data_IF_189414826759
#
_entry.id   IF_189414826759
#
_cell.length_a   1.000
_cell.length_b   1.000
_cell.length_c   1.000
_cell.angle_alpha   90.00
_cell.angle_beta   90.00
_cell.angle_gamma   90.00
#
_symmetry.space_group_name_H-M   'P 1'
#
loop_
_entity.id
_entity.type
_entity.pdbx_description
1 polymer ?
#
# COMPACT_ATOMS: atom_id res chain seq x y z
N UNK A 1 16.38 -18.27 -3.54
CA UNK A 1 15.56 -16.95 -2.61
C UNK A 1 14.97 -15.88 -3.26
N UNK A 2 13.33 -15.79 -2.72
CA UNK A 2 12.33 -15.30 -3.08
C UNK A 2 12.48 -13.13 -2.72
N UNK A 3 12.30 -12.52 -3.91
CA UNK A 3 12.61 -11.53 -3.66
C UNK A 3 11.52 -10.41 -3.70
N UNK A 4 10.86 -9.45 -2.72
CA UNK A 4 10.10 -9.19 -2.21
C UNK A 4 10.26 -7.37 -2.62
N UNK A 5 8.98 -6.70 -2.89
CA UNK A 5 9.37 -4.91 -2.93
C UNK A 5 8.31 -4.62 -2.01
N UNK A 6 8.15 -3.88 -1.54
CA UNK A 6 7.58 -2.78 -0.31
C UNK A 6 7.46 -1.50 -0.49
N UNK A 7 6.49 -0.82 -1.13
CA UNK A 7 6.61 0.30 -1.36
C UNK A 7 6.03 1.18 -0.03
N UNK A 8 6.63 2.43 0.52
CA UNK A 8 6.35 2.87 1.41
C UNK A 8 6.77 2.04 3.06
N UNK A 9 7.53 1.75 2.85
CA UNK A 9 7.80 0.29 4.11
C UNK A 9 8.83 0.71 5.51
N UNK A 10 8.82 2.30 5.20
CA UNK A 10 9.11 3.22 6.80
C UNK A 10 8.45 3.18 8.43
N UNK A 11 7.12 2.85 7.52
CA UNK A 11 5.92 3.35 8.97
C UNK A 11 4.60 2.42 8.29
N UNK A 12 3.86 2.28 9.36
CA UNK A 12 2.71 1.84 9.50
C UNK A 12 2.41 0.14 8.66
N UNK A 13 1.50 -0.52 7.72
CA UNK A 13 1.10 -1.32 7.47
C UNK A 13 1.92 -1.83 6.33
N UNK A 14 3.02 -0.42 5.30
CA UNK A 14 4.62 -0.77 4.73
C UNK A 14 5.44 -1.62 5.98
N UNK A 15 5.65 -0.92 7.07
CA UNK A 15 7.11 -1.45 7.71
C UNK A 15 6.58 -2.79 7.85
N UNK A 16 5.38 -2.95 8.40
CA UNK A 16 4.96 -4.62 9.56
C UNK A 16 5.05 -5.47 8.38
N UNK A 17 4.11 -4.91 7.04
CA UNK A 17 4.65 -6.13 5.58
C UNK A 17 6.11 -6.08 5.31
N UNK A 18 7.02 -5.17 5.94
CA UNK A 18 8.11 -5.44 5.41
C UNK A 18 8.92 -6.62 6.75
N UNK A 19 8.66 -6.61 7.77
CA UNK A 19 9.23 -7.39 9.02
C UNK A 19 8.78 -8.49 8.63
N UNK A 20 6.87 -8.71 8.17
CA UNK A 20 6.36 -9.86 7.61
C UNK A 20 6.94 -10.63 7.06
N UNK A 21 7.55 -10.11 5.56
CA UNK A 21 8.15 -10.78 4.42
C UNK A 21 10.30 -11.28 4.73
N UNK A 22 10.54 -10.65 5.61
CA UNK A 22 11.81 -10.42 6.25
C UNK A 22 11.80 -11.96 7.46
N UNK A 23 10.65 -11.65 7.86
CA UNK A 23 10.62 -12.98 8.81
C UNK A 23 10.29 -14.50 8.11
N UNK A 24 9.71 -14.15 6.77
CA UNK A 24 9.33 -15.69 6.07
C UNK A 24 10.40 -16.14 5.08
N UNK A 25 11.84 -15.00 5.33
CA UNK A 25 13.20 -14.67 4.52
C UNK A 25 13.58 -14.56 3.31
N UNK A 26 11.87 -13.57 2.48
CA UNK A 26 12.31 -13.16 1.86
C UNK A 26 13.68 -12.14 1.99
N UNK A 27 13.94 -11.73 0.98
CA UNK A 27 15.07 -10.32 0.52
C UNK A 27 14.25 -9.38 0.15
N UNK A 28 14.19 -8.51 1.09
CA UNK A 28 12.94 -7.58 0.97
C UNK A 28 13.93 -6.01 0.31
N UNK A 29 13.36 -5.32 -0.57
CA UNK A 29 14.06 -3.77 -1.29
C UNK A 29 12.71 -3.39 -0.93
N UNK A 30 12.83 -1.66 0.03
CA UNK A 30 11.89 -1.49 0.34
C UNK A 30 11.96 0.33 0.19
N UNK A 31 11.15 1.44 0.24
CA UNK A 31 11.43 2.50 -0.58
C UNK A 31 10.61 3.36 0.49
N UNK A 32 10.91 4.82 0.97
CA UNK A 32 10.55 5.78 1.11
C UNK A 32 11.22 7.63 0.79
N UNK A 33 10.61 8.04 0.84
CA UNK A 33 10.93 9.81 1.21
C UNK A 33 12.19 10.00 2.66
N UNK A 34 12.05 9.34 3.14
CA UNK A 34 12.75 10.27 4.44
C UNK A 34 14.13 8.83 4.65
N UNK A 35 15.18 9.31 4.71
CA UNK A 35 16.12 8.08 5.49
C UNK A 35 16.35 8.31 6.68
N UNK A 36 15.38 9.74 7.26
CA UNK A 36 16.02 9.85 8.94
C UNK A 36 14.50 8.58 9.26
N UNK A 37 13.60 8.67 8.81
CA UNK A 37 12.60 7.82 9.29
C UNK A 37 12.82 6.13 9.15
N UNK A 38 13.57 6.03 8.25
CA UNK A 38 14.26 4.78 7.84
C UNK A 38 15.71 4.33 8.99
N UNK A 39 16.10 4.83 9.06
CA UNK A 39 17.14 4.65 10.18
C UNK A 39 16.23 4.42 11.79
N UNK A 40 15.44 5.90 12.37
CA UNK A 40 15.00 5.42 13.34
C UNK A 40 14.16 4.11 13.99
N UNK A 41 13.52 3.32 12.43
CA UNK A 41 12.96 2.28 13.17
C UNK A 41 14.10 0.99 12.42
N UNK A 42 14.76 1.51 11.78
CA UNK A 42 16.03 -0.21 11.85
C UNK A 42 16.61 -0.03 13.50
N UNK A 43 16.43 1.08 14.44
CA UNK A 43 16.90 1.15 15.45
C UNK A 43 16.31 0.39 16.56
N UNK A 44 15.03 0.23 16.27
CA UNK A 44 13.65 -0.32 17.00
C UNK A 44 13.50 -1.82 16.65
N UNK A 45 13.93 -2.21 15.26
CA UNK A 45 13.63 -3.49 14.12
C UNK A 45 15.16 -4.07 13.96
N UNK A 46 16.42 -4.73 14.97
CA UNK A 46 17.59 -5.31 13.96
C UNK A 46 17.48 -6.11 12.79
N UNK A 47 15.90 -6.73 12.58
CA UNK A 47 16.30 -7.45 11.22
C UNK A 47 16.21 -6.87 9.76
N UNK A 48 15.85 -5.53 10.43
CA UNK A 48 15.70 -4.75 8.97
C UNK A 48 16.94 -4.37 8.36
N UNK A 49 18.05 -4.80 9.00
CA UNK A 49 19.43 -4.41 8.68
C UNK A 49 20.06 -5.06 7.56
N UNK A 50 18.63 -6.05 7.24
CA UNK A 50 19.19 -7.18 5.85
C UNK A 50 18.10 -6.60 4.65
N UNK A 51 17.44 -5.81 4.93
CA UNK A 51 16.37 -4.74 3.66
C UNK A 51 17.08 -3.73 3.20
N UNK A 52 17.04 -3.96 1.88
CA UNK A 52 17.68 -3.00 0.60
C UNK A 52 16.63 -1.89 1.15
N UNK A 53 17.21 -0.75 1.33
CA UNK A 53 16.51 0.49 1.64
C UNK A 53 16.42 1.38 0.62
N UNK A 54 16.07 1.78 0.05
CA UNK A 54 15.72 3.18 -0.88
C UNK A 54 15.25 4.43 -0.63
N UNK A 55 16.48 5.49 -0.76
CA UNK A 55 15.27 6.65 -0.60
C UNK A 55 14.72 7.44 -1.76
N UNK A 56 13.38 7.14 -1.93
CA UNK A 56 13.03 7.45 -3.44
C UNK A 56 11.62 7.80 -2.86
N UNK A 57 11.49 9.07 -3.86
CA UNK A 57 9.82 9.19 -3.84
C UNK A 57 9.57 9.03 -4.85
N UNK A 58 8.27 8.00 -4.88
CA UNK A 58 7.63 7.15 -5.79
C UNK A 58 6.65 8.45 -6.59
N UNK A 59 6.58 9.51 -6.53
CA UNK A 59 5.96 10.68 -7.42
C UNK A 59 7.11 11.27 -8.33
N UNK A 60 8.24 10.89 -8.00
CA UNK A 60 9.28 11.33 -9.24
C UNK A 60 9.52 9.94 -9.99
N UNK A 61 9.51 10.05 -11.27
CA UNK A 61 9.34 8.97 -12.17
C UNK A 61 10.85 8.64 -12.78
N UNK A 62 12.02 9.46 -12.44
CA UNK A 62 13.12 9.42 -12.29
C UNK A 62 13.57 8.85 -11.51
N UNK A 63 13.47 9.02 -9.92
CA UNK A 63 13.65 7.92 -8.72
C UNK A 63 13.24 6.88 -9.23
N UNK A 64 11.68 6.53 -9.11
CA UNK A 64 11.20 5.13 -9.45
C UNK A 64 11.90 4.48 -10.93
N UNK A 65 12.00 5.00 -11.62
CA UNK A 65 13.01 4.22 -12.97
C UNK A 65 14.39 4.11 -12.11
N UNK A 66 15.22 4.57 -11.43
CA UNK A 66 16.54 4.25 -10.76
C UNK A 66 15.78 3.36 -9.61
N UNK A 67 14.75 3.44 -8.62
CA UNK A 67 14.60 2.04 -8.08
C UNK A 67 14.26 0.55 -9.14
N UNK A 68 13.67 0.74 -9.97
CA UNK A 68 13.56 -0.60 -10.66
C UNK A 68 14.62 -0.98 -11.12
N UNK A 69 15.15 0.20 -11.87
CA UNK A 69 16.99 -0.03 -12.36
C UNK A 69 17.77 -0.66 -11.74
N UNK A 70 17.98 -0.11 -10.17
CA UNK A 70 18.56 -0.69 -9.00
C UNK A 70 18.34 -2.53 -8.91
N UNK A 71 17.02 -2.67 -8.57
CA UNK A 71 16.29 -4.52 -8.69
C UNK A 71 16.36 -4.90 -9.71
N UNK A 72 16.45 -4.67 -10.82
CA UNK A 72 16.99 -5.36 -11.90
C UNK A 72 18.68 -5.87 -12.09
N UNK A 73 19.12 -4.68 -11.77
CA UNK A 73 20.41 -5.04 -11.56
C UNK A 73 20.99 -5.58 -10.29
N UNK A 74 20.50 -5.62 -9.52
CA UNK A 74 20.66 -6.48 -8.20
C UNK A 74 20.47 -7.63 -8.22
N UNK A 75 19.45 -7.85 -8.52
CA UNK A 75 18.23 -9.64 -8.19
C UNK A 75 17.48 -9.76 -9.19
N UNK A 76 17.80 -9.09 -10.70
CA UNK A 76 16.99 -9.88 -12.17
C UNK A 76 15.51 -9.64 -11.91
N UNK A 77 14.81 -10.00 -10.74
CA UNK A 77 13.21 -9.90 -10.67
C UNK A 77 12.99 -9.60 -9.63
N UNK A 78 11.44 -9.61 -9.45
CA UNK A 78 10.74 -9.57 -8.69
C UNK A 78 9.86 -11.50 -8.49
N UNK A 79 9.33 -11.49 -6.73
CA UNK A 79 8.82 -12.78 -6.65
C UNK A 79 7.13 -12.40 -6.07
N UNK A 80 7.42 -10.91 -5.30
CA UNK A 80 6.40 -10.57 -4.89
C UNK A 80 6.44 -9.08 -4.65
N UNK A 81 5.27 -8.06 -4.96
CA UNK A 81 4.95 -6.92 -4.55
C UNK A 81 4.39 -6.02 -3.57
N UNK A 82 4.33 -5.70 -3.19
CA UNK A 82 3.34 -4.75 -1.99
C UNK A 82 2.99 -3.53 -2.22
N UNK A 83 2.17 -2.78 -3.23
CA UNK A 83 2.28 -1.12 -3.57
C UNK A 83 0.97 -0.58 -2.74
N UNK A 84 2.15 0.09 -1.38
CA UNK A 84 1.20 0.71 0.01
C UNK A 84 1.86 1.64 -0.16
N UNK A 85 2.73 2.56 -0.54
CA UNK A 85 3.18 3.82 -0.53
C UNK A 85 1.83 5.09 -1.11
N UNK A 86 1.69 5.98 0.19
CA UNK A 86 0.27 6.57 0.32
C UNK A 86 0.61 8.18 0.73
N UNK A 87 0.61 9.24 0.40
CA UNK A 87 0.95 10.53 0.76
C UNK A 87 -0.31 10.10 2.42
N UNK A 88 -0.06 11.77 3.19
CA UNK A 88 -0.99 12.03 4.44
C UNK A 88 -2.16 12.44 3.05
N UNK A 89 -3.58 12.64 3.42
CA UNK A 89 -4.80 13.12 2.14
C UNK A 89 -4.65 15.02 2.32
N UNK A 90 -4.27 15.31 1.28
CA UNK A 90 -3.71 16.73 1.14
C UNK A 90 -5.14 17.31 0.23
N UNK A 91 -5.77 16.57 -0.44
CA UNK A 91 -7.23 16.73 -0.56
C UNK A 91 -8.50 16.56 0.30
N UNK A 92 -8.38 16.90 1.83
CA UNK A 92 -9.17 16.54 2.34
C UNK A 92 -10.32 18.33 2.23
N UNK A 93 -11.57 17.62 2.66
CA UNK A 93 -12.42 18.85 2.37
C UNK A 93 -13.99 18.88 1.20
N UNK A 94 -14.60 19.97 1.29
CA UNK A 94 -15.48 20.38 0.39
C UNK A 94 -15.18 20.34 -1.04
N UNK A 95 -15.43 19.73 -1.84
CA UNK A 95 -14.56 19.83 -3.48
C UNK A 95 -14.77 21.09 -3.95
N UNK A 96 -15.65 21.98 -3.87
CA UNK A 96 -15.83 23.57 -4.42
C UNK A 96 -14.64 24.21 -3.34
N UNK A 97 -13.69 23.85 -2.37
CA UNK A 97 -13.27 24.87 -1.73
C UNK A 97 -11.56 23.93 -1.42
N UNK A 98 -11.37 22.84 -2.00
CA UNK A 98 -10.16 22.28 -2.34
C UNK A 98 -9.37 22.52 -3.35
N UNK A 99 -7.89 23.05 -3.39
CA UNK A 99 -7.02 23.31 -3.84
C UNK A 99 -7.06 22.73 -5.37
N UNK A 100 -6.73 23.44 -6.47
CA UNK A 100 -6.61 22.31 -7.73
C UNK A 100 -5.11 21.31 -7.26
N UNK A 101 -4.06 22.00 -7.43
CA UNK A 101 -3.05 21.13 -7.16
C UNK A 101 -2.99 20.55 -5.86
N UNK A 102 -3.57 20.61 -4.70
CA UNK A 102 -3.91 19.61 -3.66
C UNK A 102 -4.91 18.01 -4.83
N UNK A 103 -5.69 18.37 -5.62
CA UNK A 103 -6.68 17.41 -6.00
C UNK A 103 -5.62 16.57 -7.39
N UNK A 104 -4.86 17.56 -7.67
CA UNK A 104 -4.07 16.46 -8.91
C UNK A 104 -2.85 16.07 -7.96
N UNK A 105 -1.97 16.11 -7.05
CA UNK A 105 -1.37 15.91 -6.07
C UNK A 105 -1.70 14.48 -5.75
N UNK A 106 -3.18 14.41 -5.53
CA UNK A 106 -3.89 12.85 -5.14
C UNK A 106 -3.89 12.17 -5.76
N UNK A 107 -4.40 12.74 -6.52
CA UNK A 107 -4.93 11.75 -7.93
C UNK A 107 -3.42 11.11 -8.30
N UNK A 108 -2.52 12.04 -8.85
CA UNK A 108 -0.82 11.59 -8.98
C UNK A 108 -0.36 10.68 -8.19
N UNK A 109 -0.20 10.89 -7.08
CA UNK A 109 0.36 9.90 -5.75
C UNK A 109 -0.61 8.42 -5.91
N UNK A 110 -1.95 8.82 -5.34
CA UNK A 110 -2.40 7.52 -4.81
C UNK A 110 -3.18 6.74 -6.19
N UNK A 111 -2.66 7.02 -7.39
CA UNK A 111 -3.60 6.12 -8.61
C UNK A 111 -2.35 6.06 -9.33
N UNK A 112 -1.80 7.18 -10.41
CA UNK A 112 -0.59 7.32 -11.47
C UNK A 112 0.54 6.62 -10.70
N UNK A 113 1.22 6.91 -9.66
CA UNK A 113 2.59 6.27 -9.21
C UNK A 113 2.06 4.86 -9.12
N UNK A 114 1.00 4.35 -8.02
CA UNK A 114 0.70 2.83 -8.03
C UNK A 114 0.71 2.47 -9.45
N UNK A 115 0.29 3.10 -10.54
CA UNK A 115 0.00 2.51 -12.09
C UNK A 115 1.62 2.31 -12.58
N UNK A 116 2.34 3.21 -12.45
CA UNK A 116 3.45 3.10 -12.75
C UNK A 116 4.89 2.23 -11.52
N UNK A 117 4.40 2.00 -10.89
CA UNK A 117 5.12 0.84 -9.96
C UNK A 117 4.88 -0.28 -10.43
N UNK A 118 3.13 -0.76 -10.62
CA UNK A 118 2.75 -1.97 -11.23
C UNK A 118 3.36 -2.01 -12.82
N UNK A 119 3.51 -1.62 -13.80
CA UNK A 119 3.79 -1.12 -15.01
C UNK A 119 5.45 -2.04 -15.15
N UNK A 120 6.65 -1.38 -13.56
CA UNK A 120 7.64 -1.61 -13.67
C UNK A 120 7.77 -2.96 -13.18
N UNK A 121 6.87 -3.39 -12.34
CA UNK A 121 6.91 -4.86 -11.71
C UNK A 121 6.87 -5.87 -12.36
N UNK A 122 5.63 -5.82 -13.17
CA UNK A 122 5.43 -6.27 -14.35
C UNK A 122 6.62 -6.89 -15.37
N UNK A 123 7.34 -5.77 -15.29
CA UNK A 123 8.52 -6.21 -16.48
C UNK A 123 9.68 -7.23 -15.32
N UNK A 124 9.56 -7.37 -14.16
CA UNK A 124 10.36 -7.95 -13.53
C UNK A 124 9.81 -9.37 -12.91
N UNK A 125 8.92 -9.67 -13.50
CA UNK A 125 8.51 -10.41 -12.44
C UNK A 125 7.91 -11.72 -13.78
N UNK A 126 8.02 -13.21 -13.38
CA UNK A 126 7.85 -14.53 -13.43
C UNK A 126 6.08 -15.02 -13.21
N UNK A 127 6.19 -16.31 -14.07
CA UNK A 127 5.08 -17.20 -13.52
C UNK A 127 5.31 -17.84 -12.20
N UNK A 128 4.25 -17.55 -11.36
CA UNK A 128 4.07 -17.94 -9.59
C UNK A 128 4.46 -16.27 -8.71
N UNK A 129 4.73 -15.22 -9.40
CA UNK A 129 4.97 -13.82 -8.98
C UNK A 129 3.35 -13.72 -8.29
N UNK A 130 3.11 -12.30 -7.16
CA UNK A 130 2.40 -12.22 -6.79
C UNK A 130 2.50 -10.98 -6.22
N UNK A 131 1.47 -9.67 -6.68
CA UNK A 131 1.17 -8.14 -6.34
C UNK A 131 -0.50 -8.03 -5.58
N UNK A 132 0.43 -7.14 -4.38
CA UNK A 132 -0.86 -6.80 -3.65
C UNK A 132 -0.98 -5.10 -3.28
N UNK A 133 -1.84 -4.45 -4.14
CA UNK A 133 -2.18 -3.44 -4.07
C UNK A 133 -2.91 -3.08 -2.75
N UNK A 134 -2.34 -1.78 -2.18
CA UNK A 134 -3.40 -1.60 -0.87
C UNK A 134 -3.74 -0.49 -1.04
N UNK A 135 -4.97 -0.75 -1.51
CA UNK A 135 -6.38 -0.20 -1.47
C UNK A 135 -6.95 0.75 0.00
N UNK A 136 -8.21 0.80 -0.10
CA UNK A 136 -9.12 1.43 0.99
C UNK A 136 -10.28 1.38 0.88
N UNK A 137 -11.09 0.97 2.39
CA UNK A 137 -13.02 1.06 1.63
C UNK A 137 -13.51 2.22 0.89
N UNK A 138 -12.72 3.62 0.67
CA UNK A 138 -12.96 4.69 0.26
C UNK A 138 -12.72 4.26 -1.28
N UNK A 139 -12.20 3.39 -2.25
CA UNK A 139 -12.08 2.60 -2.97
C UNK A 139 -13.71 1.92 -3.52
N UNK A 140 -14.33 1.75 -2.85
CA UNK A 140 -15.36 0.73 -2.75
C UNK A 140 -16.85 1.76 -2.32
N UNK A 141 -16.76 2.36 -1.39
CA UNK A 141 -18.12 3.21 -1.16
C UNK A 141 -17.63 4.82 -1.28
N UNK A 142 -18.84 5.64 -1.51
CA UNK A 142 -18.46 7.39 -1.14
C UNK A 142 -18.04 8.05 0.07
N UNK A 143 -17.00 8.73 0.21
CA UNK A 143 -16.38 9.39 1.20
C UNK A 143 -16.63 10.96 0.84
N UNK A 144 -17.79 11.10 1.94
CA UNK A 144 -17.65 12.95 1.87
C UNK A 144 -16.27 13.71 2.59
N UNK A 145 -15.88 14.68 1.80
CA UNK A 145 -14.82 15.61 2.59
C UNK A 145 -13.20 14.87 1.93
N UNK A 146 -13.45 13.70 1.26
CA UNK A 146 -12.23 12.78 0.62
C UNK A 146 -12.68 12.47 -0.83
N UNK A 147 -13.25 13.03 -1.88
CA UNK A 147 -13.84 12.70 -2.60
C UNK A 147 -12.69 12.34 -3.75
N UNK A 148 -11.56 13.12 -3.61
CA UNK A 148 -10.67 13.02 -4.89
C UNK A 148 -9.75 11.84 -4.80
N UNK A 149 -9.65 11.31 -3.12
CA UNK A 149 -8.86 10.32 -2.90
C UNK A 149 -9.93 8.88 -2.63
N UNK A 150 -11.28 9.31 -2.66
CA UNK A 150 -11.86 7.87 -3.25
C UNK A 150 -12.26 7.89 -4.54
N UNK A 151 -11.90 8.99 -5.71
CA UNK A 151 -11.67 8.56 -6.85
C UNK A 151 -10.39 7.76 -7.28
N UNK A 152 -9.35 8.47 -6.49
CA UNK A 152 -8.02 7.91 -6.68
C UNK A 152 -8.17 5.59 -6.83
N UNK A 153 -8.69 6.00 -5.17
CA UNK A 153 -8.60 4.24 -4.88
C UNK A 153 -9.83 3.50 -5.81
N UNK A 154 -10.88 4.36 -5.91
CA UNK A 154 -11.69 3.49 -7.38
C UNK A 154 -11.40 3.30 -8.20
N UNK A 155 -10.14 4.12 -8.79
CA UNK A 155 -9.61 3.50 -9.82
C UNK A 155 -8.53 2.69 -9.75
N UNK A 156 -7.27 2.59 -8.67
CA UNK A 156 -6.75 1.66 -8.57
C UNK A 156 -7.46 0.00 -8.22
N UNK A 157 -8.87 0.49 -7.86
CA UNK A 157 -9.46 -1.03 -7.59
C UNK A 157 -9.86 -1.15 -9.64
N UNK A 158 -10.51 -0.70 -10.53
CA UNK A 158 -10.35 -0.78 -11.80
C UNK A 158 -8.90 -0.95 -12.48
N UNK A 159 -8.19 -0.33 -12.04
CA UNK A 159 -6.70 -0.81 -12.32
C UNK A 159 -6.36 -2.22 -12.29
N UNK A 160 -6.43 -2.52 -10.82
CA UNK A 160 -6.18 -3.76 -10.57
C UNK A 160 -6.62 -5.20 -11.17
N UNK A 161 -8.26 -5.30 -11.42
CA UNK A 161 -9.08 -6.35 -12.01
C UNK A 161 -8.88 -6.31 -13.25
N UNK A 162 -8.08 -4.97 -13.94
CA UNK A 162 -7.58 -5.08 -15.42
C UNK A 162 -6.66 -5.24 -15.80
N UNK A 163 -5.51 -5.74 -15.02
CA UNK A 163 -3.79 -6.17 -15.06
C UNK A 163 -4.14 -7.25 -14.52
N UNK A 164 -4.58 -7.56 -13.59
CA UNK A 164 -5.20 -9.31 -13.03
C UNK A 164 -5.40 -10.22 -14.37
N UNK A 165 -6.24 -9.58 -15.16
CA UNK A 165 -6.39 -10.20 -16.02
C UNK A 165 -5.87 -10.53 -17.28
N UNK A 166 -4.89 -9.52 -17.36
CA UNK A 166 -4.10 -9.22 -18.48
C UNK A 166 -2.66 -10.23 -18.19
N UNK A 167 -2.57 -10.54 -16.97
CA UNK A 167 -1.24 -10.87 -16.15
C UNK A 167 -1.25 -12.49 -15.64
N UNK A 168 -2.67 -13.04 -15.96
CA UNK A 168 -2.74 -13.92 -15.28
C UNK A 168 -2.01 -15.10 -16.28
N UNK A 169 -2.55 -14.35 -17.79
CA UNK A 169 -2.20 -15.39 -18.55
C UNK A 169 -0.78 -15.83 -18.90
N UNK A 170 0.52 -14.48 -17.83
CA UNK A 170 2.04 -15.43 -17.69
C UNK A 170 1.62 -15.78 -16.53
N UNK A 171 1.05 -16.34 -15.78
CA UNK A 171 1.15 -16.77 -14.34
C UNK A 171 1.36 -15.77 -13.34
N UNK A 172 1.07 -14.44 -13.00
CA UNK A 172 1.51 -13.59 -12.33
C UNK A 172 0.13 -13.26 -12.05
N UNK A 173 -0.37 -13.43 -10.38
CA UNK A 173 -1.57 -12.75 -9.62
C UNK A 173 -1.59 -11.52 -9.40
N UNK A 174 -2.54 -10.71 -9.25
CA UNK A 174 -2.42 -9.18 -9.08
C UNK A 174 -3.70 -8.88 -8.35
N UNK A 175 -3.88 -8.97 -6.74
CA UNK A 175 -4.86 -8.68 -6.21
C UNK A 175 -4.96 -7.53 -5.36
N UNK A 176 -5.94 -6.94 -4.80
CA UNK A 176 -6.22 -5.84 -3.59
C UNK A 176 -6.44 -5.89 -2.27
N UNK A 177 -6.01 -5.41 -1.19
CA UNK A 177 -6.92 -5.13 0.27
C UNK A 177 -7.29 -4.01 0.37
N UNK A 178 -8.68 -3.86 0.90
CA UNK A 178 -9.06 -3.09 1.06
C UNK A 178 -9.23 -2.56 2.77
N UNK A 179 -8.44 -1.35 3.13
CA UNK A 179 -8.43 -1.21 4.38
C UNK A 179 -9.24 -0.77 4.95
N UNK A 180 -10.02 -0.66 5.80
CA UNK A 180 -10.81 0.33 6.73
C UNK A 180 -9.94 1.44 7.31
N UNK A 181 -10.48 1.56 8.50
CA UNK A 181 -9.62 2.72 9.69
C UNK A 181 -9.13 1.78 10.27
N UNK A 182 -7.14 1.99 10.42
CA UNK A 182 -6.26 0.69 10.82
C UNK A 182 -5.70 1.80 12.07
N UNK A 183 -5.30 1.46 13.00
CA UNK A 183 -4.52 2.39 14.31
C UNK A 183 -2.94 2.66 13.80
N UNK A 184 -2.92 3.52 13.03
CA UNK A 184 -1.40 4.01 12.25
C UNK A 184 -0.93 5.05 12.74
N UNK A 185 0.96 5.34 12.54
CA UNK A 185 1.36 6.82 13.13
C UNK A 185 0.31 8.30 12.58
N UNK A 186 -0.17 8.22 11.62
CA UNK A 186 -1.69 8.83 10.69
C UNK A 186 -2.16 9.21 11.77
N UNK A 187 -2.82 8.04 12.36
CA UNK A 187 -3.80 8.29 13.42
C UNK A 187 -3.34 8.59 14.49
N UNK A 188 -2.09 8.54 15.08
CA UNK A 188 -1.86 8.79 16.67
C UNK A 188 -1.54 10.70 16.14
N UNK A 189 -0.54 10.82 15.15
CA UNK A 189 -0.55 12.21 14.90
C UNK A 189 -2.02 12.66 14.58
N UNK A 190 -3.30 12.28 14.72
CA UNK A 190 -4.34 12.99 14.24
C UNK A 190 -5.16 13.07 15.77
N UNK A 191 -4.38 12.49 16.40
CA UNK A 191 -4.70 11.74 18.47
C UNK A 191 -4.64 13.49 18.75
N UNK A 192 -3.40 13.76 18.47
CA UNK A 192 -2.76 14.68 19.35
C UNK A 192 -3.31 16.34 19.03
N UNK A 193 -4.32 16.27 17.56
CA UNK A 193 -5.08 17.30 17.59
C UNK A 193 -6.64 17.15 17.75
N UNK A 194 -6.56 16.27 18.42
CA UNK A 194 -8.39 15.63 18.23
C UNK A 194 -8.05 14.53 19.33
N UNK A 195 -8.15 14.51 20.82
CA UNK A 195 -7.95 13.39 21.86
C UNK A 195 -8.71 12.44 22.01
N UNK A 196 -10.12 12.96 21.50
CA UNK A 196 -11.61 12.08 21.06
C UNK A 196 -11.71 11.30 19.52
N UNK A 197 -10.46 11.58 18.78
CA UNK A 197 -10.74 10.78 17.36
C UNK A 197 -11.21 9.45 17.49
N UNK A 198 -10.28 9.15 18.38
CA UNK A 198 -9.98 7.57 18.31
C UNK A 198 -11.32 6.57 18.83
N UNK A 199 -12.20 6.92 19.50
CA UNK A 199 -13.50 7.13 20.15
C UNK A 199 -14.64 7.26 18.75
N UNK A 200 -14.87 8.19 18.80
CA UNK A 200 -15.20 9.10 17.86
C UNK A 200 -15.89 7.94 16.50
N UNK A 201 -14.16 7.67 15.55
CA UNK A 201 -14.21 7.15 14.84
C UNK A 201 -14.44 5.21 15.25
N UNK A 202 -13.87 5.02 15.87
CA UNK A 202 -14.65 3.33 16.39
C UNK A 202 -16.28 3.46 16.40
N UNK A 203 -16.67 4.37 17.16
CA UNK A 203 -18.44 4.19 17.08
C UNK A 203 -18.91 4.07 15.95
N UNK A 204 -18.39 4.52 14.37
CA UNK A 204 -19.02 4.69 13.09
C UNK A 204 -18.50 3.25 12.46
N UNK A 205 -17.44 2.28 13.32
CA UNK A 205 -17.30 0.95 12.64
C UNK A 205 -17.98 -0.31 13.60
N UNK A 206 -18.57 -0.68 12.94
CA UNK A 206 -19.22 -2.08 13.36
C UNK A 206 -19.15 -2.94 14.08
N UNK A 207 -17.52 -3.21 14.11
CA UNK A 207 -17.12 -4.11 15.31
C UNK A 207 -16.27 -2.91 16.53
N UNK A 208 -16.89 -1.98 16.90
CA UNK A 208 -16.53 -0.32 17.53
C UNK A 208 -15.13 -0.47 17.71
N UNK A 209 -14.12 -0.44 16.94
CA UNK A 209 -12.94 -0.44 16.98
C UNK A 209 -11.93 -0.37 15.83
N UNK A 210 -11.02 0.36 15.93
CA UNK A 210 -9.88 0.26 14.80
C UNK A 210 -9.55 -1.10 14.60
N UNK A 211 -9.13 -0.95 13.39
CA UNK A 211 -8.30 -2.34 12.79
C UNK A 211 -6.79 -2.13 13.48
N UNK A 212 -6.43 -3.20 13.99
CA UNK A 212 -4.76 -3.38 14.21
C UNK A 212 -4.25 -3.50 12.74
N UNK A 213 -2.97 -2.90 12.27
CA UNK A 213 -2.14 -2.95 11.11
C UNK A 213 -1.63 -4.71 11.16
N UNK A 214 -1.56 -5.71 12.29
CA UNK A 214 -1.43 -6.85 11.82
C UNK A 214 -2.55 -7.47 11.07
N UNK A 215 -3.75 -7.18 11.60
CA UNK A 215 -4.98 -8.19 10.71
C UNK A 215 -4.93 -7.48 8.99
N UNK A 216 -4.78 -6.11 8.49
CA UNK A 216 -4.62 -5.97 7.53
C UNK A 216 -3.16 -6.53 6.73
N UNK A 217 -2.12 -6.36 7.35
CA UNK A 217 -0.88 -7.51 7.03
C UNK A 217 -1.10 -8.85 6.98
N UNK A 218 -2.17 -9.98 7.47
CA UNK A 218 -2.55 -11.14 7.29
C UNK A 218 -2.83 -11.02 6.13
N UNK A 219 -4.28 -10.23 5.80
CA UNK A 219 -4.84 -10.35 4.40
C UNK A 219 -3.43 -9.92 3.24
N UNK A 220 -2.60 -9.25 3.43
CA UNK A 220 -1.80 -8.98 2.52
C UNK A 220 -0.68 -10.30 2.47
N UNK A 221 -0.24 -10.98 3.20
CA UNK A 221 0.27 -12.21 3.31
C UNK A 221 -0.38 -13.33 3.04
N UNK A 222 -1.63 -13.06 3.30
CA UNK A 222 -2.61 -14.12 2.75
C UNK A 222 -2.32 -14.42 0.93
N UNK A 223 -2.64 -13.32 0.48
CA UNK A 223 -3.03 -12.93 -1.09
C UNK A 223 -1.70 -13.45 -1.43
N UNK A 224 -0.51 -12.92 -0.98
CA UNK A 224 0.77 -12.98 -1.84
C UNK A 224 1.06 -14.70 -1.39
N UNK A 225 0.58 -15.41 -0.63
CA UNK A 225 0.89 -16.84 -0.91
C UNK A 225 0.32 -17.45 -1.89
N UNK A 226 0.87 -19.08 -1.79
CA UNK A 226 0.18 -19.74 -2.38
C UNK A 226 -1.65 -20.75 -1.95
N UNK A 227 -1.67 -19.80 -0.90
CA UNK A 227 -3.07 -20.01 -0.36
C UNK A 227 -4.46 -19.44 -1.01
N UNK A 228 -3.49 -18.31 -1.78
CA UNK A 228 -4.46 -17.69 -2.63
C UNK A 228 -4.59 -18.03 -4.39
N UNK A 229 -3.70 -19.07 -4.71
CA UNK A 229 -3.41 -19.43 -5.72
C UNK A 229 -4.80 -19.43 -6.53
N UNK A 230 -5.68 -19.31 -6.70
CA UNK A 230 -7.10 -19.43 -7.22
C UNK A 230 -7.66 -17.54 -7.38
N UNK A 231 -7.08 -17.05 -5.99
CA UNK A 231 -7.77 -15.61 -6.04
C UNK A 231 -7.06 -14.39 -7.56
N UNK A 232 -7.81 -13.89 -8.40
CA UNK A 232 -7.08 -13.39 -8.94
C UNK A 232 -8.23 -11.83 -9.34
N UNK A 233 -7.25 -10.60 -9.45
CA UNK A 233 -8.64 -9.40 -9.53
C UNK A 233 -9.35 -8.74 -8.30
N UNK A 234 -9.26 -9.65 -7.39
CA UNK A 234 -10.14 -9.64 -6.20
C UNK A 234 -9.76 -8.19 -5.12
N UNK A 235 -10.65 -7.90 -4.29
CA UNK A 235 -10.54 -6.75 -3.00
C UNK A 235 -10.96 -7.81 -1.88
N UNK A 236 -9.66 -8.09 -1.56
CA UNK A 236 -10.21 -8.35 0.35
C UNK A 236 -10.42 -7.12 1.18
N UNK A 237 -11.30 -7.35 1.69
CA UNK A 237 -12.09 -6.11 2.69
C UNK A 237 -11.95 -6.52 3.79
N UNK A 238 -10.91 -5.66 4.86
CA UNK A 238 -10.37 -5.72 6.00
C UNK A 238 -10.86 -4.48 6.86
N UNK A 239 -12.01 -4.42 7.37
CA UNK A 239 -12.64 -3.00 7.87
C UNK A 239 -13.21 -2.78 8.54
N UNK A 240 -13.98 -4.28 9.31
CA UNK A 240 -14.64 -4.40 10.75
C UNK A 240 -15.93 -4.15 10.58
N UNK A 241 -16.17 -4.22 9.09
CA UNK A 241 -17.95 -3.70 8.42
C UNK A 241 -18.39 -2.78 8.16
N UNK A 242 -17.03 -2.03 8.03
CA UNK A 242 -17.13 -0.09 7.68
C UNK A 242 -17.68 0.29 6.27
N UNK A 243 -17.80 -0.85 5.38
CA UNK A 243 -18.24 -0.76 4.08
C UNK A 243 -19.48 -0.86 3.72
N UNK A 244 -19.95 -1.95 4.82
CA UNK A 244 -21.27 -2.27 4.66
C UNK A 244 -22.40 -1.15 5.40
N UNK A 245 -22.58 -0.54 6.00
CA UNK A 245 -22.88 0.75 6.53
C UNK A 245 -22.93 2.36 6.08
#
# INVERSE_FOLDING_TARGET
MKIALVTGGSKGIGLYSVLRLVKQGYKVITCSRSNKTWLDVMQKYPELKSVDYQSVDIADEQQLDGLFAHIKVQYGKLDVAVNNASPALASRGYLPQVDVPLLKETLHVDFLCQALCLRSELKLMEAGASIVNVSSVNGLRPTPNASMYSAAKHALEGLTRSVALESIKSGIRINAVAPGVTWTPRWEERQLENSNIRADVSDVVPINRFGEIDEIVNAIEFLLSDKASYIVGHTLVVDGGLSLV
#
